data_IF_743540985497
#
_entry.id   IF_743540985497
#
_cell.length_a   1.000
_cell.length_b   1.000
_cell.length_c   1.000
_cell.angle_alpha   90.00
_cell.angle_beta   90.00
_cell.angle_gamma   90.00
#
_symmetry.space_group_name_H-M   'P 1'
#
loop_
_entity.id
_entity.type
_entity.pdbx_description
1 polymer ?
#
# COMPACT_ATOMS: atom_id res chain seq x y z
N UNK A 1 4.30 23.29 -18.05
CA UNK A 1 4.49 24.52 -16.97
C UNK A 1 3.52 25.81 -16.88
N UNK A 2 3.97 26.44 -18.03
CA UNK A 2 3.04 27.23 -18.21
C UNK A 2 1.66 27.29 -18.37
N UNK A 3 0.60 27.59 -17.87
CA UNK A 3 -1.35 27.57 -17.85
C UNK A 3 -1.42 28.13 -18.67
N UNK A 4 -1.05 29.67 -19.07
CA UNK A 4 -1.32 30.68 -19.96
C UNK A 4 -1.07 29.84 -21.36
N UNK A 5 -0.16 28.91 -21.56
CA UNK A 5 0.15 28.88 -23.00
C UNK A 5 -0.56 27.71 -22.95
N UNK A 6 -1.17 26.83 -22.28
CA UNK A 6 -1.86 26.16 -21.96
C UNK A 6 -3.33 26.42 -22.74
N UNK A 7 -3.85 27.12 -22.03
CA UNK A 7 -5.07 27.87 -21.81
C UNK A 7 -5.09 28.73 -23.40
N UNK A 8 -3.91 28.92 -24.00
CA UNK A 8 -3.87 29.86 -25.03
C UNK A 8 -4.22 28.74 -26.45
N UNK A 9 -3.33 27.36 -25.83
CA UNK A 9 -3.56 25.97 -26.89
C UNK A 9 -4.74 25.37 -27.11
N UNK A 10 -5.37 25.28 -26.22
CA UNK A 10 -7.05 24.67 -25.75
C UNK A 10 -7.89 25.29 -26.21
N UNK A 11 -7.75 26.31 -26.44
CA UNK A 11 -9.05 27.29 -26.64
C UNK A 11 -8.81 27.32 -28.39
N UNK A 12 -7.80 27.05 -28.36
CA UNK A 12 -7.67 27.30 -30.59
C UNK A 12 -7.59 25.97 -30.98
N UNK A 13 -7.19 24.70 -30.24
CA UNK A 13 -7.23 23.48 -30.11
C UNK A 13 -7.45 22.73 -29.55
N UNK A 14 -9.18 22.15 -28.76
CA UNK A 14 -9.30 21.33 -27.70
C UNK A 14 -9.05 20.19 -28.14
N UNK A 15 -9.07 19.29 -29.27
CA UNK A 15 -8.58 18.16 -29.78
C UNK A 15 -6.90 17.76 -28.88
N UNK A 16 -6.20 18.75 -28.55
CA UNK A 16 -4.47 18.60 -28.35
C UNK A 16 -4.90 18.09 -26.61
N UNK A 17 -5.90 18.04 -26.20
CA UNK A 17 -6.46 18.03 -24.55
C UNK A 17 -5.84 16.20 -24.54
N UNK A 18 -6.14 15.30 -25.11
CA UNK A 18 -6.01 13.87 -24.83
C UNK A 18 -5.24 13.56 -26.23
N UNK A 19 -4.34 14.16 -26.75
CA UNK A 19 -3.55 13.65 -27.78
C UNK A 19 -2.33 13.22 -27.73
N UNK A 20 -1.69 12.07 -28.04
CA UNK A 20 -0.62 11.12 -27.65
C UNK A 20 0.65 12.05 -28.70
N UNK A 21 1.32 12.15 -27.74
CA UNK A 21 2.38 12.49 -28.03
C UNK A 21 3.73 11.36 -28.16
N UNK A 22 3.95 11.31 -29.89
CA UNK A 22 5.47 10.66 -29.79
C UNK A 22 6.48 11.02 -29.14
N UNK A 23 7.75 9.75 -28.56
CA UNK A 23 7.47 8.93 -29.19
C UNK A 23 6.99 7.85 -27.60
N UNK A 24 6.63 8.16 -26.65
CA UNK A 24 5.72 7.37 -26.19
C UNK A 24 4.63 7.63 -25.63
N UNK A 25 3.66 8.18 -26.63
CA UNK A 25 2.30 7.80 -26.65
C UNK A 25 2.00 8.36 -25.13
N UNK A 26 2.67 10.38 -24.84
CA UNK A 26 1.94 10.70 -23.69
C UNK A 26 0.96 11.53 -23.72
N UNK A 27 -0.04 11.34 -23.23
CA UNK A 27 -1.13 12.79 -22.94
C UNK A 27 -0.59 13.91 -22.41
N UNK A 28 -1.10 15.12 -22.83
CA UNK A 28 -0.54 16.47 -21.68
C UNK A 28 -0.50 16.40 -20.08
N UNK A 29 -1.62 15.58 -20.08
CA UNK A 29 -1.44 15.44 -18.37
C UNK A 29 -0.56 14.40 -18.09
N UNK A 30 -0.08 13.67 -18.52
CA UNK A 30 1.46 12.40 -18.10
C UNK A 30 2.30 13.34 -18.02
N UNK A 31 2.30 14.33 -19.36
CA UNK A 31 4.23 15.38 -19.42
C UNK A 31 3.53 16.16 -17.94
N UNK A 32 2.18 16.75 -17.62
CA UNK A 32 2.48 17.95 -16.23
C UNK A 32 3.12 16.83 -15.64
N UNK A 33 2.21 15.63 -15.34
CA UNK A 33 2.65 14.83 -14.05
C UNK A 33 4.37 14.29 -13.99
N UNK A 34 5.04 14.16 -15.32
CA UNK A 34 6.15 13.47 -14.74
C UNK A 34 6.79 14.64 -14.67
N UNK A 35 6.51 16.21 -14.90
CA UNK A 35 7.71 17.43 -14.66
C UNK A 35 7.31 17.51 -13.35
N UNK A 36 6.54 17.13 -12.47
CA UNK A 36 5.62 17.66 -11.08
C UNK A 36 4.69 19.35 -11.54
N UNK A 37 4.29 18.90 -12.31
CA UNK A 37 3.51 20.76 -13.03
C UNK A 37 2.58 21.12 -12.10
N UNK A 38 2.09 20.63 -10.93
CA UNK A 38 0.59 20.46 -10.28
C UNK A 38 -0.15 21.48 -10.86
N UNK A 39 -0.09 22.90 -11.10
CA UNK A 39 -1.55 23.68 -11.48
C UNK A 39 -1.79 23.35 -13.03
N UNK A 40 -0.42 23.20 -13.78
CA UNK A 40 -0.42 22.19 -15.31
C UNK A 40 -1.87 20.89 -15.24
N UNK A 41 -1.40 20.59 -14.12
CA UNK A 41 -2.15 19.21 -13.75
C UNK A 41 -3.93 19.33 -13.33
N UNK A 42 -4.00 20.32 -12.86
CA UNK A 42 -5.54 20.62 -12.28
C UNK A 42 -6.17 21.40 -13.38
N UNK A 43 -5.34 22.34 -13.88
CA UNK A 43 -5.77 23.03 -15.19
C UNK A 43 -6.51 22.03 -16.13
N UNK A 44 -5.75 21.09 -16.26
CA UNK A 44 -5.94 19.75 -17.65
C UNK A 44 -7.67 18.99 -17.11
N UNK A 45 -6.92 18.30 -15.87
CA UNK A 45 -8.30 18.04 -15.24
C UNK A 45 -9.39 19.04 -15.24
N UNK A 46 -9.53 20.16 -14.69
CA UNK A 46 -10.74 21.12 -15.18
C UNK A 46 -11.05 20.86 -16.21
N UNK A 47 -10.64 21.03 -17.62
CA UNK A 47 -10.70 20.23 -18.66
C UNK A 47 -11.17 19.39 -19.60
N UNK A 48 -11.61 18.75 -18.25
CA UNK A 48 -11.83 16.95 -18.57
C UNK A 48 -10.86 15.86 -19.48
N UNK A 49 -9.41 16.39 -19.52
CA UNK A 49 -8.01 15.34 -19.58
C UNK A 49 -8.55 14.38 -19.09
N UNK A 50 -8.18 12.99 -19.90
CA UNK A 50 -8.56 11.89 -19.40
C UNK A 50 -7.62 11.37 -18.57
N UNK A 51 -7.99 11.18 -17.59
CA UNK A 51 -7.22 10.67 -16.06
C UNK A 51 -6.16 9.67 -16.18
N UNK A 52 -6.96 8.54 -16.71
CA UNK A 52 -6.11 7.06 -16.71
C UNK A 52 -5.70 6.79 -18.17
N UNK A 53 -5.70 7.85 -19.30
CA UNK A 53 -5.06 7.25 -20.39
C UNK A 53 -3.18 6.73 -20.16
N UNK A 54 -3.06 5.53 -20.68
CA UNK A 54 -2.06 4.97 -20.21
C UNK A 54 -0.92 5.50 -21.52
N UNK A 55 0.27 5.25 -21.11
CA UNK A 55 1.50 5.51 -22.55
C UNK A 55 1.55 4.14 -22.90
N UNK A 56 2.81 4.51 -23.81
CA UNK A 56 3.14 3.03 -24.67
C UNK A 56 3.88 1.67 -23.16
N UNK A 57 3.81 2.11 -22.45
CA UNK A 57 4.30 1.40 -21.21
C UNK A 57 3.55 0.54 -20.46
N UNK A 58 2.15 0.93 -20.67
CA UNK A 58 0.70 1.06 -20.30
C UNK A 58 1.20 1.72 -18.66
N UNK A 59 1.67 2.80 -18.45
CA UNK A 59 1.33 3.37 -17.20
C UNK A 59 0.45 4.54 -16.80
N UNK A 60 -0.12 4.47 -16.70
CA UNK A 60 -1.23 5.64 -15.92
C UNK A 60 -0.56 6.99 -15.47
N UNK A 61 -0.96 8.31 -15.73
CA UNK A 61 -0.49 9.57 -15.06
C UNK A 61 -0.09 9.18 -13.29
N UNK A 62 -1.27 8.53 -12.63
CA UNK A 62 -1.46 8.20 -11.52
C UNK A 62 -0.35 7.48 -11.00
N UNK A 63 0.46 6.80 -11.33
CA UNK A 63 1.16 5.49 -11.05
C UNK A 63 2.72 6.06 -10.95
N UNK A 64 2.89 7.32 -12.56
CA UNK A 64 4.14 7.92 -12.03
C UNK A 64 4.25 9.39 -11.44
N UNK A 65 2.78 9.69 -10.76
CA UNK A 65 3.20 10.63 -9.61
C UNK A 65 3.26 10.03 -8.32
N UNK A 66 3.04 8.66 -8.18
CA UNK A 66 3.06 7.74 -7.04
C UNK A 66 5.25 7.66 -7.13
N UNK A 67 5.58 6.49 -8.65
CA UNK A 67 6.63 6.80 -8.57
C UNK A 67 7.43 7.98 -8.47
N UNK A 68 7.31 8.91 -8.55
CA UNK A 68 8.11 10.23 -8.46
C UNK A 68 7.37 10.86 -7.18
N UNK A 69 6.90 10.50 -6.24
CA UNK A 69 6.47 11.01 -5.13
C UNK A 69 5.84 12.58 -5.08
N UNK A 70 5.21 12.98 -6.08
CA UNK A 70 4.59 13.87 -6.36
C UNK A 70 3.19 13.99 -5.58
N UNK A 71 2.70 14.33 -4.22
CA UNK A 71 1.63 14.49 -3.19
C UNK A 71 0.60 15.31 -3.76
N UNK A 72 0.75 16.22 -4.47
CA UNK A 72 -0.25 17.24 -5.08
C UNK A 72 -0.50 16.71 -6.44
N UNK A 73 0.53 16.18 -7.53
CA UNK A 73 -0.35 15.25 -8.52
C UNK A 73 -1.08 14.66 -7.96
N UNK A 74 -0.65 13.16 -7.00
CA UNK A 74 -1.55 12.01 -6.39
C UNK A 74 -2.57 12.40 -6.16
N UNK A 75 -2.93 13.50 -5.34
CA UNK A 75 -4.05 14.42 -4.87
C UNK A 75 -5.04 14.33 -6.08
N UNK A 76 -4.26 15.17 -6.94
CA UNK A 76 -4.88 16.36 -7.64
C UNK A 76 -5.86 14.98 -8.80
N UNK A 77 -4.84 13.74 -8.81
CA UNK A 77 -5.61 12.92 -10.09
C UNK A 77 -6.48 11.77 -9.17
N UNK A 78 -6.16 11.80 -8.26
CA UNK A 78 -7.86 10.83 -7.44
C UNK A 78 -8.75 11.61 -6.78
N UNK A 79 -8.57 12.94 -6.68
CA UNK A 79 -9.69 13.79 -6.62
C UNK A 79 -10.80 14.15 -8.05
N UNK A 80 -9.77 13.74 -9.14
CA UNK A 80 -10.17 13.83 -10.67
C UNK A 80 -10.82 11.82 -11.03
N UNK A 81 -11.02 11.45 -9.97
CA UNK A 81 -11.40 10.19 -10.58
C UNK A 81 -10.27 9.03 -11.09
N UNK A 82 -8.88 9.32 -10.88
CA UNK A 82 -8.04 8.23 -11.33
C UNK A 82 -8.62 7.04 -10.55
N UNK A 83 -8.49 5.92 -11.65
CA UNK A 83 -8.32 4.55 -10.64
C UNK A 83 -7.48 4.48 -9.43
N UNK A 84 -7.52 3.69 -8.27
CA UNK A 84 -6.30 3.74 -7.37
C UNK A 84 -5.85 2.49 -7.60
N UNK A 85 -6.44 1.43 -8.15
CA UNK A 85 -5.98 0.04 -8.25
C UNK A 85 -5.47 0.16 -9.89
N UNK A 86 -5.56 0.93 -10.96
CA UNK A 86 -5.18 0.64 -11.98
C UNK A 86 -3.91 0.05 -12.21
N UNK A 87 -3.46 -0.94 -12.46
CA UNK A 87 -2.12 -1.85 -12.77
C UNK A 87 -1.93 -1.54 -14.43
N UNK A 88 -0.61 -1.87 -14.52
CA UNK A 88 0.47 -2.35 -15.21
C UNK A 88 1.02 -3.81 -15.14
N UNK A 89 0.69 -4.21 -16.43
CA UNK A 89 1.31 -5.59 -16.55
C UNK A 89 1.16 -6.64 -15.51
N UNK A 90 2.30 -7.05 -14.80
CA UNK A 90 2.02 -7.89 -13.82
C UNK A 90 1.82 -7.23 -12.69
N UNK A 91 0.40 -6.84 -12.77
CA UNK A 91 -0.37 -6.12 -11.50
C UNK A 91 0.22 -5.14 -10.61
N UNK A 92 0.97 -4.85 -10.65
CA UNK A 92 1.60 -3.93 -9.90
C UNK A 92 1.10 -2.18 -9.66
N UNK A 93 0.12 -2.53 -9.18
CA UNK A 93 -0.65 -1.03 -8.51
C UNK A 93 -0.05 0.26 -8.10
N UNK A 94 -0.35 1.20 -7.84
CA UNK A 94 0.03 2.39 -7.48
C UNK A 94 0.56 2.48 -5.65
N UNK A 95 -0.57 1.42 -5.00
CA UNK A 95 -0.26 0.91 -3.47
C UNK A 95 0.93 0.13 -3.54
N UNK A 96 1.24 -0.92 -4.26
CA UNK A 96 3.00 -1.69 -4.14
C UNK A 96 4.10 -0.43 -4.60
N UNK A 97 3.70 0.72 -5.45
CA UNK A 97 4.87 1.70 -5.90
C UNK A 97 5.11 2.33 -4.57
N UNK A 98 4.03 3.02 -3.79
CA UNK A 98 4.02 3.32 -2.71
C UNK A 98 4.53 2.73 -1.91
N UNK A 99 3.95 1.86 -1.28
CA UNK A 99 5.07 0.62 -0.21
C UNK A 99 6.27 0.70 -0.56
N UNK A 100 6.75 0.33 -1.78
CA UNK A 100 8.29 -0.19 -2.33
C UNK A 100 8.79 1.26 -1.77
N UNK A 101 8.57 2.15 -2.57
CA UNK A 101 9.62 3.68 -1.97
C UNK A 101 9.28 4.33 -0.54
N UNK A 102 8.58 3.63 -0.03
CA UNK A 102 8.31 4.35 1.89
C UNK A 102 7.34 5.28 1.40
N UNK A 103 6.90 5.91 0.07
CA UNK A 103 6.26 7.17 0.29
C UNK A 103 4.63 7.12 0.92
N UNK A 104 5.10 7.25 2.31
CA UNK A 104 3.59 7.26 3.39
C UNK A 104 2.77 7.80 3.09
N UNK A 105 2.50 9.39 2.49
CA UNK A 105 1.63 10.01 2.14
C UNK A 105 0.82 9.80 0.55
N UNK A 106 1.71 8.99 -0.10
CA UNK A 106 0.84 8.23 -0.91
C UNK A 106 0.23 7.00 -0.89
N UNK A 107 0.82 6.37 0.28
CA UNK A 107 -0.16 4.98 1.04
C UNK A 107 -1.24 5.46 1.71
N UNK A 108 -1.02 7.13 2.71
CA UNK A 108 -2.29 7.12 3.06
C UNK A 108 -3.74 8.13 1.77
N UNK A 109 -3.23 8.65 0.93
CA UNK A 109 -3.83 9.07 -0.81
C UNK A 109 -4.55 8.27 -1.34
N UNK A 110 -3.59 7.13 -1.19
CA UNK A 110 -4.32 6.12 -2.07
C UNK A 110 -5.20 4.85 -1.44
N UNK A 111 -4.88 4.94 -0.13
CA UNK A 111 -6.11 4.24 0.84
C UNK A 111 -7.67 4.71 1.23
N UNK A 112 -6.91 6.42 1.30
CA UNK A 112 -8.40 7.10 0.91
C UNK A 112 -9.27 6.90 -0.05
N UNK A 113 -8.79 7.30 -1.36
CA UNK A 113 -9.36 6.90 -2.31
C UNK A 113 -9.76 5.74 -2.73
N UNK A 114 -9.41 4.58 -1.72
CA UNK A 114 -10.47 3.04 -2.09
C UNK A 114 -9.03 2.08 -3.15
N UNK A 115 -7.85 2.34 -2.66
CA UNK A 115 -7.08 1.84 -2.94
C UNK A 115 -7.03 0.15 -2.50
N UNK A 116 -6.97 -0.81 -2.55
CA UNK A 116 -7.14 -2.26 -2.23
C UNK A 116 -5.51 -2.68 -1.56
N UNK A 117 -5.94 -3.09 -0.56
CA UNK A 117 -4.68 -3.55 0.07
C UNK A 117 -4.01 -5.03 -0.12
N UNK A 118 -4.91 -5.83 -1.24
CA UNK A 118 -4.91 -7.16 -1.24
C UNK A 118 -4.87 -7.54 -2.49
N UNK A 119 -4.48 -6.70 -3.54
CA UNK A 119 -3.86 -6.55 -4.88
C UNK A 119 -2.32 -7.56 -4.68
N UNK A 120 -2.12 -9.00 -5.59
CA UNK A 120 -1.22 -9.38 -5.29
C UNK A 120 -0.06 -8.72 -6.60
N UNK A 121 1.05 -8.46 -6.47
CA UNK A 121 1.94 -8.28 -6.88
C UNK A 121 2.41 -9.15 -8.03
N UNK A 122 2.85 -9.55 -9.28
CA UNK A 122 3.32 -10.60 -9.73
C UNK A 122 4.58 -10.74 -10.72
N UNK A 123 5.44 -10.40 -10.38
CA UNK A 123 6.94 -10.12 -10.82
C UNK A 123 7.93 -10.87 -10.69
N UNK A 124 7.95 -11.84 -11.79
CA UNK A 124 9.50 -12.87 -12.07
C UNK A 124 10.43 -12.35 -11.65
N UNK A 125 10.81 -12.35 -10.10
CA UNK A 125 12.37 -12.14 -9.41
C UNK A 125 12.08 -11.23 -8.29
N UNK A 126 11.07 -10.23 -8.52
CA UNK A 126 10.85 -9.76 -6.95
C UNK A 126 10.03 -10.73 -6.21
N UNK A 127 9.46 -10.44 -4.97
CA UNK A 127 9.13 -11.00 -4.16
C UNK A 127 7.82 -10.79 -4.15
N UNK A 128 6.46 -11.66 -5.12
CA UNK A 128 5.23 -11.55 -5.11
C UNK A 128 5.13 -11.70 -3.46
N UNK A 129 3.40 -10.75 -3.59
CA UNK A 129 3.01 -10.37 -2.56
C UNK A 129 2.33 -9.02 -2.54
N UNK A 130 1.33 -9.08 -1.54
CA UNK A 130 0.80 -7.44 -0.93
C UNK A 130 1.37 -6.62 -1.10
N UNK A 131 0.98 -5.25 -0.79
CA UNK A 131 1.75 -4.19 -0.31
C UNK A 131 2.69 -4.05 0.86
N UNK A 132 1.87 -4.63 1.73
CA UNK A 132 2.25 -4.93 3.02
C UNK A 132 3.56 -6.07 3.14
N UNK A 133 3.82 -7.22 2.38
CA UNK A 133 5.18 -7.67 2.00
C UNK A 133 5.85 -6.90 1.17
N UNK A 134 5.94 -5.96 0.41
CA UNK A 134 6.83 -4.98 -0.03
C UNK A 134 7.48 -3.80 1.02
N UNK A 135 6.21 -3.61 1.81
CA UNK A 135 6.42 -3.01 2.58
C UNK A 135 7.39 -2.95 3.67
N UNK A 136 7.38 -5.05 4.46
CA UNK A 136 8.20 -5.27 4.93
C UNK A 136 9.87 -5.53 4.20
N UNK A 137 9.66 -6.02 3.24
CA UNK A 137 11.19 -6.31 2.30
C UNK A 137 12.16 -5.24 2.36
N UNK A 138 11.31 -3.96 1.86
CA UNK A 138 11.97 -2.71 1.64
C UNK A 138 12.16 -2.36 3.60
N UNK A 139 11.73 -2.68 4.18
CA UNK A 139 11.42 -2.08 5.62
C UNK A 139 11.17 -0.94 5.73
N UNK A 140 10.20 -0.69 5.38
CA UNK A 140 8.94 0.78 5.19
C UNK A 140 8.74 0.45 6.54
N UNK A 141 8.42 1.01 7.66
CA UNK A 141 7.41 0.71 8.83
C UNK A 141 6.62 1.61 8.73
N UNK A 142 6.69 2.60 8.64
CA UNK A 142 5.02 3.21 8.44
C UNK A 142 4.05 2.94 7.54
N UNK A 143 4.76 2.81 6.16
CA UNK A 143 4.03 2.28 5.67
C UNK A 143 3.11 1.04 5.80
N UNK A 144 4.28 0.21 6.69
CA UNK A 144 3.51 -1.47 7.08
C UNK A 144 2.46 -0.74 7.85
N UNK A 145 2.88 0.19 8.93
CA UNK A 145 1.72 -0.14 10.10
C UNK A 145 0.75 0.68 9.48
N UNK A 146 0.42 1.56 8.84
CA UNK A 146 -0.60 2.57 7.81
C UNK A 146 -1.10 1.49 7.28
N UNK A 147 -0.91 0.38 6.57
CA UNK A 147 -1.61 -0.65 5.79
C UNK A 147 -2.13 -1.65 6.45
N UNK A 148 -1.56 -1.95 7.84
CA UNK A 148 -2.29 -2.97 9.04
C UNK A 148 -3.39 -2.09 9.77
N UNK A 149 -3.16 -0.77 10.17
CA UNK A 149 -4.24 0.05 10.34
C UNK A 149 -5.59 0.23 9.62
N UNK A 150 -5.05 0.17 8.01
CA UNK A 150 -6.16 0.39 7.30
C UNK A 150 -6.80 -0.89 6.34
N UNK A 151 -6.60 -2.00 7.41
CA UNK A 151 -7.43 -3.49 7.14
C UNK A 151 -6.47 -4.10 5.96
N UNK A 152 -5.14 -3.95 6.00
CA UNK A 152 -4.11 -5.25 5.81
C UNK A 152 -4.52 -6.06 6.19
N UNK A 153 -4.46 -8.00 5.92
CA UNK A 153 -4.66 -8.97 6.77
C UNK A 153 -2.95 -9.16 6.45
N UNK A 154 -2.85 -9.37 7.51
CA UNK A 154 -1.24 -9.92 8.04
C UNK A 154 -1.22 -11.80 7.21
N UNK A 155 -2.08 -12.27 7.34
CA UNK A 155 -1.99 -13.53 7.33
C UNK A 155 -2.94 -14.20 5.53
N UNK A 156 -3.22 -13.27 4.97
CA UNK A 156 -3.99 -13.44 4.05
C UNK A 156 -3.26 -14.60 3.04
N UNK A 157 -4.01 -15.55 3.21
CA UNK A 157 -4.05 -16.86 2.43
C UNK A 157 -4.62 -16.98 1.25
N UNK A 158 -3.87 -16.58 -0.02
CA UNK A 158 -4.14 -16.90 -1.47
C UNK A 158 -4.27 -18.66 -1.89
N UNK A 159 -5.92 -19.15 -1.06
CA UNK A 159 -5.63 -20.75 -1.35
C UNK A 159 -6.73 -20.75 -2.76
N UNK A 160 -7.16 -19.94 -3.69
CA UNK A 160 -8.07 -19.94 -4.56
C UNK A 160 -7.39 -19.63 -6.15
N UNK A 161 -6.14 -19.16 -5.70
CA UNK A 161 -5.44 -18.93 -7.04
C UNK A 161 -4.28 -20.16 -7.63
N UNK A 162 -4.08 -20.46 -8.55
CA UNK A 162 -3.07 -21.38 -9.16
C UNK A 162 -1.35 -21.01 -9.42
N UNK A 163 -1.14 -20.88 -7.98
CA UNK A 163 0.33 -20.02 -7.99
C UNK A 163 1.40 -21.30 -7.78
N UNK A 164 2.31 -20.89 -8.30
CA UNK A 164 3.49 -22.15 -7.76
C UNK A 164 3.88 -22.04 -6.52
N UNK A 165 3.91 -23.24 -5.91
CA UNK A 165 4.39 -23.34 -4.76
C UNK A 165 5.14 -22.57 -4.22
N UNK A 166 6.71 -21.80 -4.53
CA UNK A 166 7.89 -21.28 -4.44
C UNK A 166 7.19 -19.89 -3.92
N UNK A 167 6.30 -19.76 -5.09
CA UNK A 167 5.59 -18.10 -4.54
C UNK A 167 4.73 -18.18 -2.77
N UNK A 168 4.01 -18.93 -2.77
CA UNK A 168 3.57 -19.15 -1.52
C UNK A 168 4.73 -19.34 -0.33
N UNK A 169 5.74 -19.98 -1.02
CA UNK A 169 6.73 -19.46 0.34
C UNK A 169 7.13 -18.01 0.50
N UNK A 170 6.99 -17.00 -0.29
CA UNK A 170 7.25 -15.51 -0.46
C UNK A 170 5.84 -14.96 -0.07
N UNK A 171 5.44 -15.32 0.04
CA UNK A 171 3.66 -14.92 0.44
C UNK A 171 3.19 -15.02 2.14
N UNK A 172 3.97 -15.40 2.50
CA UNK A 172 3.94 -15.49 4.17
C UNK A 172 4.78 -14.43 4.46
N UNK A 173 3.75 -13.25 5.16
CA UNK A 173 4.94 -12.41 5.83
C UNK A 173 5.76 -12.32 6.72
N UNK A 174 5.71 -13.83 7.88
CA UNK A 174 6.78 -13.75 9.10
C UNK A 174 7.55 -14.71 8.03
N UNK A 175 7.60 -15.31 7.17
CA UNK A 175 8.56 -15.58 5.99
C UNK A 175 9.66 -14.66 5.06
N UNK A 176 8.79 -13.39 4.92
CA UNK A 176 9.68 -12.36 4.52
C UNK A 176 10.00 -11.55 5.99
N UNK A 177 9.35 -11.48 6.92
CA UNK A 177 10.40 -10.78 7.81
C UNK A 177 11.80 -11.67 8.34
N UNK A 178 11.58 -13.23 8.39
CA UNK A 178 12.43 -13.51 8.58
C UNK A 178 14.03 -13.47 7.42
N UNK A 179 13.16 -13.87 6.08
CA UNK A 179 13.99 -13.61 5.50
C UNK A 179 14.78 -12.47 5.15
N UNK A 180 14.37 -11.63 4.95
CA UNK A 180 15.18 -10.01 5.18
C UNK A 180 15.33 -9.36 6.29
N UNK A 181 15.42 -10.14 7.02
CA UNK A 181 15.75 -9.72 8.52
C UNK A 181 15.01 -8.36 9.23
N UNK A 182 14.38 -7.89 8.95
CA UNK A 182 13.37 -6.95 9.13
C UNK A 182 13.20 -6.69 10.65
N UNK A 183 13.49 -5.41 11.33
CA UNK A 183 13.69 -4.91 12.37
C UNK A 183 12.55 -5.57 13.09
N UNK A 184 12.88 -6.25 14.48
CA UNK A 184 12.01 -6.82 15.47
C UNK A 184 10.81 -5.81 15.90
N UNK A 185 10.49 -4.79 15.73
CA UNK A 185 8.96 -4.08 15.70
C UNK A 185 8.15 -4.32 14.73
N UNK A 186 8.74 -5.25 13.50
CA UNK A 186 7.95 -5.61 12.37
C UNK A 186 6.92 -6.77 12.96
N UNK A 187 7.55 -7.34 13.42
CA UNK A 187 7.52 -9.30 14.04
C UNK A 187 6.42 -8.95 14.97
N UNK A 188 6.68 -8.01 16.16
CA UNK A 188 5.68 -7.38 17.21
C UNK A 188 4.70 -7.17 16.64
N UNK A 189 4.39 -6.05 15.53
CA UNK A 189 3.45 -5.93 15.04
C UNK A 189 2.18 -6.60 14.23
N UNK A 190 2.76 -7.46 13.67
CA UNK A 190 2.29 -8.78 12.60
C UNK A 190 1.43 -9.80 14.09
N UNK A 191 2.32 -9.38 14.93
CA UNK A 191 1.90 -10.34 15.83
C UNK A 191 0.39 -9.68 16.41
N UNK A 192 0.76 -8.96 16.80
CA UNK A 192 -0.56 -7.88 17.96
C UNK A 192 -1.88 -7.60 16.90
N UNK A 193 -1.35 -7.76 15.52
CA UNK A 193 -2.17 -7.60 14.36
C UNK A 193 -2.91 -8.88 14.24
N UNK A 194 -2.66 -10.06 14.98
CA UNK A 194 -3.43 -11.12 14.61
C UNK A 194 -2.55 -12.26 13.67
N UNK A 195 -1.18 -11.86 13.47
CA UNK A 195 -0.34 -12.58 12.94
C UNK A 195 -0.08 -14.23 12.75
N UNK A 196 0.34 -15.01 12.28
CA UNK A 196 0.23 -17.03 12.78
C UNK A 196 1.25 -16.92 12.60
N UNK A 197 2.39 -17.06 13.45
CA UNK A 197 3.37 -17.84 13.26
C UNK A 197 3.53 -19.15 13.23
N UNK A 198 2.19 -20.02 13.38
CA UNK A 198 2.47 -21.26 13.27
C UNK A 198 2.33 -21.91 11.73
N UNK A 199 2.35 -20.73 10.50
CA UNK A 199 1.81 -20.75 9.15
C UNK A 199 2.99 -21.42 8.49
N UNK A 200 2.85 -22.76 8.05
CA UNK A 200 4.09 -23.44 7.53
C UNK A 200 3.95 -23.39 5.85
N UNK A 201 5.01 -22.54 5.58
CA UNK A 201 4.86 -22.77 3.87
C UNK A 201 5.36 -24.11 2.85
N UNK A 202 5.27 -23.76 1.85
CA UNK A 202 5.19 -24.59 1.01
C UNK A 202 5.69 -26.06 1.06
N UNK A 203 7.01 -25.81 1.96
CA UNK A 203 8.22 -26.92 1.92
C UNK A 203 7.74 -27.39 3.67
N UNK A 204 6.83 -27.21 4.36
CA UNK A 204 6.19 -27.47 5.37
C UNK A 204 6.72 -26.90 6.16
N UNK A 205 7.94 -25.69 6.11
CA UNK A 205 8.80 -25.13 7.29
C UNK A 205 8.32 -24.13 7.91
N UNK A 206 7.88 -23.90 9.06
CA UNK A 206 7.93 -22.69 10.02
C UNK A 206 8.82 -21.76 9.54
N UNK A 207 8.80 -20.50 9.96
CA UNK A 207 9.58 -19.02 9.54
C UNK A 207 10.72 -19.47 10.48
N UNK A 208 10.58 -19.78 11.78
CA UNK A 208 11.68 -20.13 12.55
C UNK A 208 12.98 -20.87 12.56
N UNK A 209 12.13 -21.98 11.15
CA UNK A 209 13.15 -22.98 10.85
C UNK A 209 13.89 -22.39 9.55
N UNK A 210 13.68 -21.25 9.21
CA UNK A 210 14.46 -20.97 7.62
C UNK A 210 15.97 -20.84 8.37
N UNK A 211 17.08 -21.09 7.33
CA UNK A 211 18.55 -21.21 7.52
C UNK A 211 18.94 -19.44 7.68
N UNK A 212 19.04 -18.54 9.03
CA UNK A 212 19.68 -18.05 9.15
C UNK A 212 20.03 -16.98 10.55
N UNK A 213 21.06 -16.48 10.44
CA UNK A 213 21.57 -16.51 12.10
C UNK A 213 20.99 -14.43 12.22
N UNK A 214 19.45 -14.53 11.88
CA UNK A 214 19.09 -12.87 12.61
C UNK A 214 18.54 -12.87 13.37
N UNK A 215 18.84 -11.42 13.83
CA UNK A 215 18.42 -11.02 15.76
C UNK A 215 16.81 -11.23 15.42
N UNK A 216 15.76 -11.45 14.97
CA UNK A 216 14.98 -11.32 14.84
C UNK A 216 14.35 -12.92 14.87
N UNK A 217 15.16 -13.84 14.55
CA UNK A 217 14.60 -15.25 14.92
C UNK A 217 14.65 -15.68 16.15
N UNK A 218 15.27 -15.48 17.11
CA UNK A 218 15.58 -15.21 18.74
C UNK A 218 14.24 -14.84 19.07
N UNK A 219 14.25 -13.52 18.51
CA UNK A 219 13.33 -13.16 19.01
C UNK A 219 11.13 -13.74 18.55
N UNK A 220 11.19 -14.40 17.08
CA UNK A 220 10.28 -15.13 16.99
C UNK A 220 10.15 -15.96 17.21
N UNK A 221 11.28 -16.83 18.07
CA UNK A 221 11.16 -18.45 18.88
C UNK A 221 10.56 -17.97 20.27
N UNK A 222 11.04 -17.01 21.09
CA UNK A 222 10.61 -16.11 21.97
C UNK A 222 9.34 -15.96 22.15
N UNK A 223 8.51 -15.36 20.84
CA UNK A 223 7.39 -14.70 20.72
C UNK A 223 6.12 -16.02 20.27
N UNK A 224 7.40 -17.25 19.86
CA UNK A 224 6.47 -18.70 19.32
C UNK A 224 6.09 -19.53 20.94
N UNK A 225 7.40 -19.18 21.96
CA UNK A 225 6.72 -20.15 23.08
C UNK A 225 5.98 -19.40 24.11
N UNK A 226 5.40 -17.93 23.82
CA UNK A 226 4.50 -16.94 24.55
C UNK A 226 3.26 -16.83 24.05
N UNK A 227 2.14 -17.70 25.58
CA UNK A 227 1.14 -17.26 24.56
C UNK A 227 0.76 -15.74 24.56
N UNK A 228 0.07 -15.18 23.52
CA UNK A 228 -0.84 -14.25 23.70
C UNK A 228 -1.78 -13.40 25.02
N UNK A 229 -1.62 -12.47 25.30
CA UNK A 229 -2.63 -12.16 26.19
C UNK A 229 -3.63 -11.72 25.86
N UNK A 230 -4.76 -12.01 26.74
CA UNK A 230 -6.26 -11.81 26.46
C UNK A 230 -6.50 -9.92 26.01
N UNK A 231 -6.04 -9.38 25.88
CA UNK A 231 -5.91 -8.42 25.99
C UNK A 231 -5.38 -8.05 24.61
N UNK A 232 -4.29 -8.64 23.87
CA UNK A 232 -3.76 -8.65 22.32
C UNK A 232 -5.27 -9.54 21.45
N UNK A 233 -5.75 -10.87 22.47
CA UNK A 233 -6.66 -11.45 21.97
C UNK A 233 -8.19 -10.54 22.00
N UNK A 234 -8.51 -10.25 22.51
CA UNK A 234 -9.42 -9.23 22.86
C UNK A 234 -9.63 -8.21 21.48
N UNK A 235 -8.51 -7.26 21.16
CA UNK A 235 -8.34 -5.86 20.37
C UNK A 235 -8.34 -6.83 18.79
N UNK A 236 -7.66 -7.98 18.63
CA UNK A 236 -7.57 -8.54 17.42
C UNK A 236 -8.97 -8.74 17.11
N UNK A 237 -9.82 -9.31 18.21
CA UNK A 237 -11.56 -10.13 18.09
C UNK A 237 -12.16 -9.00 17.60
N UNK A 238 -12.03 -7.69 18.40
CA UNK A 238 -12.73 -6.27 18.22
C UNK A 238 -12.49 -5.87 16.53
N UNK A 239 -11.11 -5.86 15.98
CA UNK A 239 -10.87 -5.25 15.16
C UNK A 239 -11.35 -6.53 13.66
N UNK A 240 -11.55 -7.86 14.29
CA UNK A 240 -11.92 -8.14 13.41
C UNK A 240 -13.60 -7.81 12.54
N UNK A 241 -14.28 -7.72 14.01
CA UNK A 241 -15.71 -7.62 14.23
C UNK A 241 -15.78 -6.25 13.38
N UNK A 242 -15.41 -4.83 13.59
CA UNK A 242 -14.89 -4.02 12.68
C UNK A 242 -15.51 -3.96 11.34
N UNK A 243 -14.09 -4.98 10.56
CA UNK A 243 -13.62 -4.82 8.94
C UNK A 243 -13.15 -3.91 8.91
N UNK A 244 -12.29 -4.39 7.82
CA UNK A 244 -11.34 -3.43 6.69
C UNK A 244 -11.62 -1.81 6.63
N UNK A 245 -13.06 -1.68 6.35
CA UNK A 245 -13.44 -0.44 6.21
C UNK A 245 -14.54 0.32 7.40
N UNK A 246 -14.90 0.05 8.46
CA UNK A 246 -14.97 0.41 9.82
C UNK A 246 -14.62 0.80 10.83
N UNK A 247 -13.24 0.67 11.29
CA UNK A 247 -12.20 1.53 11.95
C UNK A 247 -12.34 2.79 11.97
N UNK A 248 -12.50 3.59 10.46
CA UNK A 248 -13.14 4.80 10.64
C UNK A 248 -14.05 5.24 11.04
N UNK A 249 -14.84 4.33 11.80
CA UNK A 249 -15.69 5.04 12.98
C UNK A 249 -15.61 4.54 14.20
N UNK A 250 -14.28 4.15 14.84
CA UNK A 250 -13.88 3.66 16.07
C UNK A 250 -14.24 4.88 16.60
N UNK A 251 -13.75 6.12 15.91
CA UNK A 251 -13.85 7.91 16.68
C UNK A 251 -15.43 7.88 17.07
N UNK A 252 -16.59 7.35 16.10
CA UNK A 252 -17.60 7.83 16.10
C UNK A 252 -18.15 7.11 17.56
N UNK A 253 -17.71 5.82 17.51
CA UNK A 253 -18.38 4.59 18.05
C UNK A 253 -18.07 5.80 19.51
N UNK A 254 -18.87 5.07 20.74
CA UNK A 254 -18.85 6.19 21.98
C UNK A 254 -18.37 5.38 22.77
N UNK A 255 -16.84 4.74 23.28
CA UNK A 255 -15.67 4.41 23.19
C UNK A 255 -14.81 5.53 24.06
N UNK A 256 -14.57 5.09 25.17
CA UNK A 256 -13.36 5.71 26.36
C UNK A 256 -12.12 5.48 25.44
N UNK A 257 -11.49 6.76 25.49
CA UNK A 257 -10.46 7.45 25.30
C UNK A 257 -9.09 5.93 24.73
N UNK A 258 -9.00 5.92 26.28
CA UNK A 258 -8.96 4.41 26.50
C UNK A 258 -8.76 3.03 25.71
N UNK A 259 -9.51 2.87 25.39
CA UNK A 259 -10.00 1.83 24.53
C UNK A 259 -9.76 1.94 23.06
N UNK A 260 -9.93 3.57 22.72
CA UNK A 260 -9.69 3.91 21.24
C UNK A 260 -8.29 3.82 21.12
N UNK A 261 -7.01 4.23 21.66
CA UNK A 261 -6.11 4.38 21.86
C UNK A 261 -5.62 2.60 21.47
N UNK A 262 -6.38 2.28 22.60
CA UNK A 262 -5.72 0.25 22.47
C UNK A 262 -6.07 -0.39 20.96
N UNK A 263 -7.08 0.16 20.58
CA UNK A 263 -7.54 -0.43 19.22
C UNK A 263 -7.03 -0.10 17.82
N UNK A 264 -6.43 1.22 17.93
CA UNK A 264 -5.07 1.71 16.98
C UNK A 264 -3.90 1.74 17.34
N UNK A 265 -3.16 0.35 18.13
CA UNK A 265 -2.23 0.39 18.69
C UNK A 265 -1.36 1.06 19.13
N UNK A 266 -1.99 2.59 20.05
CA UNK A 266 -1.09 3.21 20.06
C UNK A 266 0.23 3.46 21.07
N UNK A 267 0.02 2.25 21.80
CA UNK A 267 0.99 2.16 22.13
C UNK A 267 2.69 1.46 21.38
N UNK A 268 2.19 0.95 20.07
CA UNK A 268 3.15 0.58 18.98
C UNK A 268 3.66 0.85 18.22
N UNK A 269 2.32 2.01 17.61
CA UNK A 269 2.66 2.97 16.29
C UNK A 269 2.86 4.02 16.65
N UNK A 270 4.13 4.74 16.55
CA UNK A 270 4.33 6.36 16.79
C UNK A 270 2.71 6.90 15.88
N UNK A 271 1.62 7.93 16.18
CA UNK A 271 1.46 8.64 15.39
C UNK A 271 0.48 8.04 14.69
N UNK A 272 -0.09 6.56 15.16
CA UNK A 272 -1.46 5.67 14.66
C UNK A 272 -2.65 6.88 14.06
N UNK A 273 -2.86 7.75 14.55
CA UNK A 273 -3.99 8.48 14.86
C UNK A 273 -3.98 9.17 13.76
N UNK A 274 -2.63 9.45 12.62
CA UNK A 274 -2.43 9.98 11.17
C UNK A 274 -1.99 9.00 10.33
N UNK A 275 -2.36 7.70 10.60
CA UNK A 275 -1.57 6.76 9.71
C UNK A 275 -3.38 6.54 9.25
N UNK A 276 -4.13 6.34 9.95
CA UNK A 276 -5.70 5.91 9.12
C UNK A 276 -6.18 6.71 8.68
N UNK A 277 -6.56 6.57 7.26
CA UNK A 277 -7.03 7.14 6.50
C UNK A 277 -8.48 7.55 6.56
N UNK A 278 -8.78 8.76 6.71
CA UNK A 278 -10.04 9.46 6.84
C UNK A 278 -10.23 9.77 5.86
N UNK A 279 -11.56 9.93 5.31
CA UNK A 279 -12.31 10.66 4.40
C UNK A 279 -12.60 12.44 5.21
#
# INVERSE_FOLDING_TARGET
GSVSKLEGLLRSRPEELNRRVRPYGATPLRLAVTRGHTVAVRYLLEHNAAVDLPDIKAQTPLLVAVQKEFSDCVKALLEAGANPNGHVGNRSTPLHTAAQNGYLDGVKLLLASGAETEIEHRLLGCTPGLPLHISATYHHFACYSCLLLNGAEPDLRHSHIAVPPIVHAQVSLAHTLVKHRCPTRFAVLLIEFGGHLWQRDVRGQLATQLPQDGPCRLLFQQLFDKPRSLQSLCRVAIRRTLGRHRLRYLKSLPVPLNMYRFLIYADLIPNAQELISWP
#
